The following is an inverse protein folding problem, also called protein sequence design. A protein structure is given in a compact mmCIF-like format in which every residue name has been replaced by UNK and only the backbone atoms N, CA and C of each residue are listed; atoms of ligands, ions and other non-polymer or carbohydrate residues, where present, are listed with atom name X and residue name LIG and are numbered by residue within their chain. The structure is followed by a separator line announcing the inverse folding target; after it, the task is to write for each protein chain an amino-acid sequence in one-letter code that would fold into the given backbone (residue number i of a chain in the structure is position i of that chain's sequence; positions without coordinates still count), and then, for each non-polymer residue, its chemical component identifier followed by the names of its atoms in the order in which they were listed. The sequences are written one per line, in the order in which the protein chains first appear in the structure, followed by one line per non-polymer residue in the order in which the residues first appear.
data_IF_915034669113
#
_entry.id   IF_915034669113
#
_cell.length_a   1.000
_cell.length_b   1.000
_cell.length_c   1.000
_cell.angle_alpha   90.00
_cell.angle_beta   90.00
_cell.angle_gamma   90.00
#
_symmetry.space_group_name_H-M   'P 1'
#
loop_
_entity.id
_entity.type
_entity.pdbx_description
1 polymer ?
#
# COMPACT_ATOMS: atom_id res chain seq x y z
N UNK A 1 51.50 -18.03 -18.72
CA UNK A 1 50.37 -18.29 -19.63
C UNK A 1 49.38 -17.63 -18.48
N UNK A 2 49.70 -16.12 -18.64
CA UNK A 2 48.80 -15.09 -17.81
C UNK A 2 47.25 -15.18 -18.29
N UNK A 3 46.25 -15.81 -17.46
CA UNK A 3 44.67 -15.67 -18.44
C UNK A 3 44.03 -14.40 -18.37
N UNK A 4 43.82 -13.82 -19.35
CA UNK A 4 43.03 -12.46 -19.66
C UNK A 4 41.31 -13.01 -18.98
N UNK A 5 41.36 -12.11 -18.20
CA UNK A 5 39.59 -12.47 -17.85
C UNK A 5 39.11 -11.29 -18.64
N UNK A 6 38.31 -11.29 -19.68
CA UNK A 6 37.44 -10.25 -20.29
C UNK A 6 37.34 -9.34 -19.43
N UNK A 7 37.43 -7.50 -19.64
CA UNK A 7 36.77 -6.80 -18.67
C UNK A 7 35.64 -7.36 -18.47
N UNK A 8 34.97 -7.05 -17.39
CA UNK A 8 33.33 -6.86 -16.62
C UNK A 8 32.79 -5.58 -17.49
N UNK A 9 31.82 -5.70 -17.77
CA UNK A 9 31.03 -4.65 -19.11
C UNK A 9 29.83 -4.54 -17.98
N UNK A 10 30.61 -3.30 -17.01
CA UNK A 10 29.53 -2.35 -16.12
C UNK A 10 28.71 -2.06 -17.28
N UNK A 11 27.35 -2.27 -17.34
CA UNK A 11 26.44 -1.90 -18.06
C UNK A 11 26.09 -0.41 -17.99
N UNK A 12 26.44 0.97 -18.61
CA UNK A 12 26.28 1.76 -18.61
C UNK A 12 24.85 2.39 -18.39
N UNK A 13 24.20 2.71 -17.07
CA UNK A 13 22.67 3.18 -17.18
C UNK A 13 22.63 4.55 -17.58
N UNK A 14 21.32 4.35 -18.47
CA UNK A 14 21.37 5.72 -19.35
C UNK A 14 20.97 6.49 -17.93
N UNK A 15 21.25 8.27 -18.63
CA UNK A 15 21.26 9.33 -17.37
C UNK A 15 19.92 8.97 -16.81
N UNK A 16 19.40 9.20 -15.46
CA UNK A 16 18.08 9.03 -15.13
C UNK A 16 17.70 10.72 -15.64
N UNK A 17 16.08 10.55 -16.10
CA UNK A 17 15.49 12.05 -16.71
C UNK A 17 14.87 12.64 -16.17
N UNK A 18 13.98 11.86 -15.07
CA UNK A 18 12.69 12.12 -14.40
C UNK A 18 12.65 10.68 -13.06
N UNK A 19 12.03 10.86 -12.34
CA UNK A 19 11.42 10.02 -11.37
C UNK A 19 10.21 10.52 -11.08
N UNK A 20 9.38 9.01 -11.00
CA UNK A 20 7.77 9.35 -10.61
C UNK A 20 7.86 9.13 -9.74
N UNK A 21 7.00 9.47 -8.19
CA UNK A 21 6.74 9.25 -6.99
C UNK A 21 5.00 8.90 -7.35
N UNK A 22 4.51 8.02 -6.37
CA UNK A 22 3.63 7.37 -6.39
C UNK A 22 3.20 8.85 -4.98
N UNK A 23 2.29 8.69 -4.70
CA UNK A 23 1.40 9.82 -3.93
C UNK A 23 1.03 9.32 -2.28
N UNK A 24 0.63 8.23 -1.79
CA UNK A 24 0.37 8.16 -0.82
C UNK A 24 0.88 6.85 -0.22
N UNK A 25 1.35 7.06 1.13
CA UNK A 25 2.54 6.15 1.62
C UNK A 25 4.07 6.72 0.98
N UNK A 26 3.97 7.81 0.16
CA UNK A 26 5.33 8.03 -1.16
C UNK A 26 5.69 9.71 -0.50
N UNK A 27 4.75 10.17 -0.53
CA UNK A 27 4.62 11.81 -0.38
C UNK A 27 3.36 12.54 0.68
N UNK A 28 2.63 11.66 0.30
CA UNK A 28 1.65 11.78 1.59
C UNK A 28 1.11 10.41 2.44
N UNK A 29 1.08 10.55 3.87
CA UNK A 29 0.19 9.63 4.51
C UNK A 29 -1.22 10.03 4.74
N UNK A 30 -1.71 9.39 3.86
CA UNK A 30 -3.52 9.70 3.91
C UNK A 30 -3.98 8.81 5.21
N UNK A 31 -3.19 7.09 5.47
CA UNK A 31 -3.56 6.41 6.10
C UNK A 31 -4.32 6.92 7.38
N UNK A 32 -3.89 7.48 8.09
CA UNK A 32 -4.60 8.09 9.78
C UNK A 32 -6.29 8.91 9.36
N UNK A 33 -5.88 9.21 8.48
CA UNK A 33 -7.61 10.08 8.12
C UNK A 33 -8.18 9.10 7.57
N UNK A 34 -8.16 8.49 6.58
CA UNK A 34 -8.90 7.51 6.01
C UNK A 34 -9.31 6.42 7.14
N UNK A 35 -8.42 5.82 7.72
CA UNK A 35 -8.64 4.99 8.66
C UNK A 35 -9.68 5.82 10.03
N UNK A 36 -9.60 6.59 10.31
CA UNK A 36 -10.67 7.66 10.88
C UNK A 36 -11.96 7.67 10.10
N UNK A 37 -12.06 8.20 8.84
CA UNK A 37 -13.45 7.67 8.48
C UNK A 37 -14.64 6.49 7.99
N UNK A 38 -13.22 5.52 8.05
CA UNK A 38 -13.95 3.91 7.98
C UNK A 38 -13.99 3.53 9.13
N UNK A 39 -13.40 3.82 10.43
CA UNK A 39 -13.88 3.39 11.76
C UNK A 39 -15.09 4.44 12.60
N UNK A 40 -15.39 5.47 12.02
CA UNK A 40 -16.82 6.04 12.45
C UNK A 40 -17.36 5.30 11.72
N UNK A 41 -17.58 5.09 10.28
CA UNK A 41 -18.62 4.33 9.36
C UNK A 41 -18.63 3.13 10.37
N UNK A 42 -17.77 1.95 10.85
CA UNK A 42 -17.90 0.55 11.43
C UNK A 42 -18.75 0.98 12.49
N UNK A 43 -18.50 2.60 13.45
CA UNK A 43 -18.95 2.42 14.75
C UNK A 43 -20.63 3.05 15.06
N UNK A 44 -21.20 3.50 13.56
CA UNK A 44 -22.21 3.80 13.33
C UNK A 44 -23.18 2.44 12.89
N UNK A 45 -22.36 1.24 12.65
CA UNK A 45 -23.25 0.22 12.55
C UNK A 45 -23.32 -0.36 13.88
N UNK A 46 -22.43 -0.16 15.24
CA UNK A 46 -22.22 -0.34 15.97
C UNK A 46 -21.05 -1.69 16.08
N UNK A 47 -20.55 -1.59 15.22
CA UNK A 47 -18.42 -2.36 14.95
C UNK A 47 -17.78 -1.76 15.32
N UNK A 48 -16.63 -2.49 15.43
CA UNK A 48 -15.28 -2.14 15.29
C UNK A 48 -14.60 -2.37 14.33
N UNK A 49 -13.69 -1.44 13.86
CA UNK A 49 -12.62 -1.57 12.81
C UNK A 49 -11.09 -1.61 13.34
N UNK A 50 -10.63 -2.87 14.09
CA UNK A 50 -9.54 -3.12 14.53
C UNK A 50 -7.90 -2.11 13.43
N UNK A 51 -7.29 -1.81 14.03
CA UNK A 51 -5.66 -1.50 13.37
C UNK A 51 -5.47 -2.97 12.24
N UNK A 52 -5.94 -3.99 13.28
CA UNK A 52 -4.96 -5.20 12.52
C UNK A 52 -6.03 -5.26 11.18
N UNK A 53 -7.32 -5.46 11.17
CA UNK A 53 -8.03 -5.46 9.80
C UNK A 53 -7.53 -4.62 9.01
N UNK A 54 -7.52 -3.38 9.37
CA UNK A 54 -6.88 -2.24 8.88
C UNK A 54 -5.51 -2.37 8.11
N UNK A 55 -4.73 -2.92 8.67
CA UNK A 55 -2.97 -3.24 8.20
C UNK A 55 -3.38 -4.24 6.98
N UNK A 56 -4.74 -4.93 7.03
CA UNK A 56 -4.78 -6.18 5.70
C UNK A 56 -5.08 -5.14 4.27
N UNK A 57 -5.98 -4.20 4.13
CA UNK A 57 -6.33 -3.38 3.22
C UNK A 57 -5.28 -2.35 2.84
N UNK A 58 -4.46 -1.57 3.68
CA UNK A 58 -2.84 -0.92 3.68
C UNK A 58 -2.59 -1.44 1.63
N UNK A 59 -2.69 -0.77 0.76
CA UNK A 59 -1.57 -1.14 -0.67
C UNK A 59 -2.10 -2.21 -0.98
N UNK A 60 -3.26 -2.49 -0.83
CA UNK A 60 -3.88 -3.61 -1.60
C UNK A 60 -5.18 -3.18 -2.71
N UNK A 61 -5.54 -3.49 -3.81
CA UNK A 61 -6.21 -3.42 -4.92
C UNK A 61 -7.15 -4.99 -4.63
N UNK A 62 -7.65 -4.58 -3.62
CA UNK A 62 -8.39 -6.19 -3.52
C UNK A 62 -9.12 -6.68 -1.71
N UNK A 63 -9.35 -6.04 -1.26
CA UNK A 63 -9.77 -5.94 0.32
C UNK A 63 -10.83 -5.41 0.64
N UNK A 64 -12.44 -5.42 -0.16
CA UNK A 64 -13.23 -4.51 0.09
C UNK A 64 -13.95 -4.61 1.77
N UNK A 65 -13.59 -3.98 2.45
CA UNK A 65 -14.16 -3.21 3.62
C UNK A 65 -15.83 -3.15 3.48
N UNK A 66 -16.57 -3.06 2.76
CA UNK A 66 -18.09 -3.15 2.43
C UNK A 66 -18.44 -4.28 2.56
N UNK A 67 -17.98 -5.55 1.63
CA UNK A 67 -17.99 -6.76 2.41
C UNK A 67 -18.31 -6.95 3.25
N UNK A 68 -17.07 -6.56 4.21
CA UNK A 68 -17.01 -7.38 5.69
C UNK A 68 -17.68 -6.55 6.06
N UNK A 69 -18.32 -5.56 6.20
CA UNK A 69 -19.34 -4.72 6.85
C UNK A 69 -20.81 -5.56 6.82
N UNK A 70 -21.23 -5.49 5.09
CA UNK A 70 -22.34 -5.78 4.98
C UNK A 70 -22.73 -7.16 5.61
N UNK A 71 -21.80 -8.43 5.58
CA UNK A 71 -21.89 -9.33 6.57
C UNK A 71 -21.98 -9.58 8.08
N UNK A 72 -21.85 -8.53 8.19
CA UNK A 72 -21.46 -8.19 10.18
C UNK A 72 -22.95 -7.57 10.28
N UNK A 73 -23.15 -6.76 9.62
CA UNK A 73 -25.26 -6.07 9.59
C UNK A 73 -26.30 -6.69 9.54
N UNK A 74 -25.93 -7.46 8.26
CA UNK A 74 -26.95 -8.60 8.07
C UNK A 74 -27.52 -9.87 8.48
N UNK A 75 -26.73 -9.59 9.42
CA UNK A 75 -26.87 -11.33 10.69
C UNK A 75 -27.95 -10.73 11.45
#
# INVERSE_FOLDING_TARGET
MLSLLPPSTRRRTPPVRAVLFDLDGTLWDPEPHVFRIYSEIFREHGQELTRRQWAGVLGTIGFDLWSVLEERVSG
#
